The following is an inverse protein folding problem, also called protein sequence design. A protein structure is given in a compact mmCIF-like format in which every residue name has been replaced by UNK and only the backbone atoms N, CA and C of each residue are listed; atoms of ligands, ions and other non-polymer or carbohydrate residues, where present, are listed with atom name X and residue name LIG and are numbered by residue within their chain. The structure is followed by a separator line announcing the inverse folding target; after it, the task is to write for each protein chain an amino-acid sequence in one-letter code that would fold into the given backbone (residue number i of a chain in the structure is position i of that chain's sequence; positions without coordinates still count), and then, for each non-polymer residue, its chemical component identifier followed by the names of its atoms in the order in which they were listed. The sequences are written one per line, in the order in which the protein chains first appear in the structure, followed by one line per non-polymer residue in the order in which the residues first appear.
data_IF_883355722457
#
_entry.id   IF_883355722457
#
_cell.length_a   1.000
_cell.length_b   1.000
_cell.length_c   1.000
_cell.angle_alpha   90.00
_cell.angle_beta   90.00
_cell.angle_gamma   90.00
#
_symmetry.space_group_name_H-M   'P 1'
#
loop_
_entity.id
_entity.type
_entity.pdbx_description
1 polymer ?
#
# COMPACT_ATOMS: atom_id res chain seq x y z
N UNK A 1 -48.93 1.22 -0.42
CA UNK A 1 -47.99 0.95 -1.54
C UNK A 1 -47.40 0.08 -1.21
N UNK A 2 -47.61 -1.45 -1.65
CA UNK A 2 -47.01 -2.53 -1.76
C UNK A 2 -45.69 -2.26 -1.94
N UNK A 3 -44.84 -2.88 -1.30
CA UNK A 3 -43.00 -2.95 -1.80
C UNK A 3 -42.87 -4.56 -2.75
N UNK A 4 -42.68 -4.32 -3.75
CA UNK A 4 -42.36 -5.43 -4.93
C UNK A 4 -41.12 -5.70 -4.36
N UNK A 5 -41.14 -7.12 -3.82
CA UNK A 5 -39.47 -8.32 -3.59
C UNK A 5 -38.67 -8.02 -5.22
N UNK A 6 -37.61 -7.47 -5.15
CA UNK A 6 -37.10 -8.09 -6.36
C UNK A 6 -36.37 -9.72 -6.10
N UNK A 7 -36.14 -10.30 -7.22
CA UNK A 7 -35.85 -12.09 -7.03
C UNK A 7 -34.50 -12.03 -6.54
N UNK A 8 -34.16 -12.68 -5.65
CA UNK A 8 -32.35 -12.81 -5.42
C UNK A 8 -32.26 -13.32 -6.80
N UNK A 9 -31.23 -13.18 -6.91
CA UNK A 9 -30.13 -13.96 -8.40
C UNK A 9 -29.67 -15.03 -7.51
N UNK A 10 -29.18 -16.02 -8.57
CA UNK A 10 -28.93 -17.44 -8.37
C UNK A 10 -28.26 -17.84 -6.91
N UNK A 11 -28.68 -19.19 -6.04
CA UNK A 11 -28.48 -19.62 -4.81
C UNK A 11 -26.83 -19.47 -4.51
N UNK A 12 -26.17 -19.68 -3.32
CA UNK A 12 -24.72 -19.58 -3.08
C UNK A 12 -24.26 -21.29 -3.23
N UNK A 13 -25.22 -21.99 -3.66
CA UNK A 13 -25.39 -23.56 -3.92
C UNK A 13 -25.22 -23.50 -5.45
N UNK A 14 -25.84 -22.69 -6.52
CA UNK A 14 -25.69 -22.70 -7.93
C UNK A 14 -24.45 -22.20 -8.24
N UNK A 15 -23.59 -21.16 -7.08
CA UNK A 15 -22.68 -20.59 -8.07
C UNK A 15 -21.56 -21.46 -7.64
N UNK A 16 -21.83 -22.09 -6.33
CA UNK A 16 -20.90 -23.58 -6.01
C UNK A 16 -20.57 -24.44 -7.10
N UNK A 17 -21.79 -24.89 -7.17
CA UNK A 17 -22.17 -26.11 -8.26
C UNK A 17 -21.71 -25.57 -9.86
N UNK A 18 -21.55 -24.14 -10.40
CA UNK A 18 -21.38 -23.81 -11.63
C UNK A 18 -19.77 -23.73 -11.57
N UNK A 19 -19.27 -23.41 -10.28
CA UNK A 19 -17.43 -23.11 -10.24
C UNK A 19 -17.37 -24.78 -10.09
N UNK A 20 -17.94 -25.64 -9.65
CA UNK A 20 -17.33 -27.53 -10.02
C UNK A 20 -17.61 -27.62 -11.33
N UNK A 21 -18.39 -27.39 -12.36
CA UNK A 21 -18.62 -27.64 -13.51
C UNK A 21 -17.80 -27.06 -14.29
N UNK A 22 -17.17 -25.89 -14.35
CA UNK A 22 -16.10 -25.41 -14.58
C UNK A 22 -15.09 -25.62 -14.78
N UNK A 23 -14.98 -26.28 -13.48
CA UNK A 23 -13.34 -27.16 -12.88
C UNK A 23 -12.96 -28.67 -13.71
N UNK A 24 -14.48 -29.06 -13.81
CA UNK A 24 -14.75 -30.35 -14.70
C UNK A 24 -14.55 -30.38 -15.90
N UNK A 25 -14.95 -29.07 -16.61
CA UNK A 25 -14.68 -29.20 -18.47
C UNK A 25 -13.23 -28.43 -18.86
N UNK A 26 -12.46 -28.44 -18.55
CA UNK A 26 -10.84 -28.24 -18.94
C UNK A 26 -10.72 -27.33 -19.59
N UNK A 27 -11.67 -26.11 -19.29
CA UNK A 27 -11.48 -24.73 -20.13
C UNK A 27 -11.11 -23.86 -18.83
N UNK A 28 -9.77 -24.37 -18.15
CA UNK A 28 -9.35 -23.19 -17.60
C UNK A 28 -8.23 -22.32 -18.64
N UNK A 29 -8.56 -21.31 -19.47
CA UNK A 29 -8.09 -20.60 -20.20
C UNK A 29 -7.15 -20.14 -19.34
N UNK A 30 -5.85 -20.24 -19.45
CA UNK A 30 -4.24 -20.03 -18.71
C UNK A 30 -4.58 -18.46 -18.73
N UNK A 31 -5.20 -18.21 -17.30
CA UNK A 31 -5.23 -16.55 -16.76
C UNK A 31 -4.03 -16.06 -17.25
N UNK A 32 -3.46 -15.14 -17.72
CA UNK A 32 -3.04 -13.87 -17.94
C UNK A 32 -2.61 -13.50 -16.65
N UNK A 33 -1.65 -14.46 -16.37
CA UNK A 33 -1.36 -13.45 -14.80
C UNK A 33 -0.49 -12.66 -15.40
N UNK A 34 -0.65 -11.32 -15.19
CA UNK A 34 0.07 -10.27 -15.99
C UNK A 34 1.53 -10.30 -14.88
N UNK A 35 2.80 -10.09 -15.23
CA UNK A 35 4.01 -10.21 -14.01
C UNK A 35 3.88 -8.84 -13.43
N UNK A 36 4.34 -9.04 -12.11
CA UNK A 36 5.00 -7.96 -11.53
C UNK A 36 6.06 -7.39 -12.43
N UNK A 37 5.80 -5.76 -12.63
CA UNK A 37 6.30 -5.11 -13.28
C UNK A 37 7.23 -3.64 -12.22
N UNK A 38 6.15 -3.57 -11.52
CA UNK A 38 6.71 -1.94 -10.26
C UNK A 38 5.73 -2.27 -9.24
N UNK A 39 6.88 -1.90 -8.71
CA UNK A 39 7.16 -2.11 -7.03
C UNK A 39 7.03 -0.86 -6.78
N UNK A 40 6.59 -0.35 -5.70
CA UNK A 40 7.02 0.74 -4.64
C UNK A 40 7.00 0.55 -3.38
N UNK A 41 8.21 0.99 -3.01
CA UNK A 41 9.03 0.89 -1.63
C UNK A 41 8.69 1.95 -0.65
N UNK A 42 8.58 2.26 0.82
CA UNK A 42 8.66 3.23 1.76
C UNK A 42 8.73 2.78 3.12
N UNK A 43 10.06 2.36 3.61
CA UNK A 43 9.64 2.04 4.81
C UNK A 43 10.33 3.06 5.57
N UNK A 44 9.96 2.81 7.07
CA UNK A 44 10.88 3.87 8.09
C UNK A 44 11.47 2.69 8.66
N UNK A 45 11.36 1.36 9.04
CA UNK A 45 12.20 0.34 9.24
C UNK A 45 12.60 -0.42 8.18
N UNK A 46 13.63 -0.33 7.90
CA UNK A 46 14.41 -0.69 6.46
C UNK A 46 15.47 -1.81 6.81
N UNK A 47 15.05 -3.03 7.69
CA UNK A 47 15.01 -4.56 8.03
C UNK A 47 15.17 -4.84 6.95
N UNK A 48 16.16 -6.00 6.04
CA UNK A 48 16.11 -6.80 4.93
C UNK A 48 15.55 -6.06 4.16
N UNK A 49 15.83 -4.69 3.59
CA UNK A 49 14.97 -4.17 2.67
C UNK A 49 16.02 -4.68 1.11
N UNK A 50 16.93 -4.59 1.53
CA UNK A 50 18.43 -4.78 0.00
C UNK A 50 18.18 -5.78 -0.14
N UNK A 51 18.04 -7.23 0.14
CA UNK A 51 17.78 -8.50 -0.03
C UNK A 51 16.50 -8.71 -0.46
N UNK A 52 15.32 -8.50 -0.49
CA UNK A 52 14.10 -8.07 -0.92
C UNK A 52 14.24 -6.82 -2.38
N UNK A 53 15.05 -5.89 -2.12
CA UNK A 53 15.06 -4.85 -3.54
C UNK A 53 16.05 -5.99 -4.42
N UNK A 54 16.78 -6.86 -3.99
CA UNK A 54 18.06 -7.29 -4.74
C UNK A 54 16.79 -8.62 -6.13
N UNK A 55 16.32 -9.26 -4.98
CA UNK A 55 15.53 -9.92 -5.43
C UNK A 55 14.18 -9.75 -6.68
N UNK A 56 13.81 -8.48 -6.52
CA UNK A 56 12.82 -7.58 -7.05
C UNK A 56 14.06 -7.47 -8.46
N UNK A 57 14.76 -6.54 -8.36
CA UNK A 57 15.55 -6.26 -8.99
C UNK A 57 16.41 -7.07 -10.05
N UNK A 58 16.46 -8.21 -9.69
CA UNK A 58 17.29 -9.21 -10.51
C UNK A 58 16.20 -10.08 -11.59
N UNK A 59 15.01 -9.90 -11.00
CA UNK A 59 13.57 -9.87 -12.16
C UNK A 59 13.21 -9.11 -12.88
N UNK A 60 13.71 -8.28 -13.28
CA UNK A 60 13.56 -6.62 -13.74
C UNK A 60 12.72 -6.33 -13.51
N UNK A 61 11.98 -5.65 -12.37
CA UNK A 61 10.90 -4.80 -11.53
C UNK A 61 11.30 -3.53 -11.06
N UNK A 62 10.38 -2.41 -12.00
CA UNK A 62 10.89 -1.50 -11.41
C UNK A 62 10.69 -0.71 -10.18
N UNK A 63 11.84 -0.59 -9.38
CA UNK A 63 11.65 -0.27 -8.19
C UNK A 63 11.39 1.05 -7.79
N UNK A 64 10.28 1.84 -7.11
CA UNK A 64 10.02 3.27 -6.55
C UNK A 64 10.47 3.58 -5.59
N UNK A 65 11.01 4.23 -5.12
CA UNK A 65 11.14 4.67 -3.58
C UNK A 65 11.70 6.44 -3.53
N UNK A 66 11.61 6.91 -2.15
CA UNK A 66 11.37 7.99 -1.68
C UNK A 66 12.46 7.82 -0.82
N UNK A 67 13.21 9.20 -0.20
CA UNK A 67 14.11 9.64 0.97
C UNK A 67 15.11 8.41 1.16
N UNK A 68 15.03 7.80 2.82
CA UNK A 68 15.90 7.27 3.22
C UNK A 68 15.71 5.72 2.67
N UNK A 69 14.66 5.19 1.94
CA UNK A 69 14.16 3.95 1.42
C UNK A 69 15.46 3.77 0.24
N UNK A 70 15.17 5.10 -0.53
CA UNK A 70 15.58 5.02 -1.94
C UNK A 70 17.21 4.28 -2.09
N UNK A 71 17.58 6.46 -0.65
CA UNK A 71 19.00 5.74 -0.31
C UNK A 71 19.80 5.00 -0.17
N UNK A 72 19.07 3.67 0.83
CA UNK A 72 19.72 2.75 1.55
C UNK A 72 19.50 1.71 0.27
N UNK A 73 18.54 1.62 -1.08
CA UNK A 73 18.58 0.64 -2.24
C UNK A 73 19.34 1.32 -2.76
N UNK A 74 19.82 2.11 -2.95
CA UNK A 74 20.83 2.71 -4.00
C UNK A 74 22.32 2.26 -3.16
N UNK A 75 22.72 2.34 -1.66
CA UNK A 75 23.49 1.95 -1.20
C UNK A 75 24.17 0.40 -1.33
N UNK A 76 22.56 -0.38 -1.94
CA UNK A 76 23.25 -2.12 -1.96
C UNK A 76 23.41 -2.35 -3.74
N UNK A 77 23.66 -1.06 -4.36
CA UNK A 77 24.18 -0.75 -5.79
C UNK A 77 23.04 -1.56 -6.60
N UNK A 78 21.50 -1.21 -6.19
CA UNK A 78 20.68 -1.58 -6.68
C UNK A 78 19.78 -0.35 -7.37
N UNK A 79 18.93 0.04 -8.86
CA UNK A 79 18.54 0.89 -9.11
C UNK A 79 16.60 0.84 -8.78
N UNK A 80 17.08 3.06 -8.68
CA UNK A 80 15.74 2.86 -8.11
C UNK A 80 15.79 3.79 -8.44
N UNK A 81 14.30 4.21 -9.13
CA UNK A 81 13.87 5.26 -9.14
C UNK A 81 13.16 6.57 -7.99
N UNK A 82 13.29 7.46 -8.19
CA UNK A 82 12.93 8.42 -7.54
C UNK A 82 11.04 8.34 -7.77
N UNK A 83 10.05 8.61 -6.76
CA UNK A 83 8.80 8.56 -6.89
C UNK A 83 8.29 10.01 -7.47
N UNK A 84 9.22 10.84 -7.22
CA UNK A 84 9.26 12.67 -8.10
C UNK A 84 10.03 12.46 -9.29
N UNK A 85 10.63 11.09 -9.27
CA UNK A 85 10.92 11.75 -11.32
C UNK A 85 9.62 10.39 -12.01
N UNK A 86 9.02 9.34 -11.15
CA UNK A 86 8.01 8.90 -11.36
C UNK A 86 6.18 9.94 -11.66
N UNK A 87 6.69 11.24 -10.50
CA UNK A 87 5.78 11.57 -10.80
C UNK A 87 5.46 13.04 -11.43
N UNK A 88 7.15 13.22 -11.86
CA UNK A 88 7.18 14.78 -12.17
C UNK A 88 7.28 15.89 -11.31
N UNK A 89 6.50 15.87 -9.58
CA UNK A 89 6.45 16.34 -8.89
C UNK A 89 7.29 16.18 -7.22
N UNK A 90 7.73 17.27 -7.18
CA UNK A 90 8.98 17.51 -6.49
C UNK A 90 8.30 16.96 -4.79
N UNK A 91 9.10 16.46 -3.74
CA UNK A 91 8.89 16.30 -2.74
C UNK A 91 8.45 17.80 -2.13
N UNK A 92 7.81 17.75 -1.31
CA UNK A 92 7.03 19.24 -0.33
C UNK A 92 6.89 19.10 0.89
N UNK A 93 7.00 20.24 1.51
CA UNK A 93 6.17 20.30 2.80
C UNK A 93 6.74 19.63 3.97
N UNK A 94 8.36 19.59 4.00
CA UNK A 94 9.54 18.73 4.70
C UNK A 94 8.86 17.03 4.70
N UNK A 95 8.41 16.46 3.33
CA UNK A 95 8.47 15.22 2.86
C UNK A 95 6.52 15.14 4.18
N UNK A 96 6.31 15.64 4.02
CA UNK A 96 4.33 15.29 3.86
C UNK A 96 3.90 14.86 3.04
N UNK A 97 3.97 15.64 1.54
CA UNK A 97 3.48 15.65 0.28
C UNK A 97 5.06 14.72 -0.75
N UNK A 98 4.99 13.86 -0.53
CA UNK A 98 5.54 12.57 -1.12
C UNK A 98 5.62 11.84 -2.18
N UNK A 99 3.88 11.22 -1.74
CA UNK A 99 3.40 9.77 -2.30
C UNK A 99 1.88 10.43 -2.66
N UNK A 100 1.21 11.39 -2.43
CA UNK A 100 0.22 11.88 -2.18
C UNK A 100 -0.34 12.23 -3.54
N UNK A 101 -0.27 11.20 -4.73
CA UNK A 101 -0.30 11.97 -6.02
C UNK A 101 -1.12 11.20 -7.16
N UNK A 102 -1.93 11.78 -7.96
CA UNK A 102 -2.67 10.80 -9.07
C UNK A 102 -1.81 9.71 -9.90
N UNK A 103 -0.91 10.21 -10.06
CA UNK A 103 0.19 8.99 -10.95
C UNK A 103 0.55 7.83 -10.48
N UNK A 104 0.37 8.07 -8.72
CA UNK A 104 0.54 6.64 -7.96
C UNK A 104 -0.64 6.06 -7.57
N UNK A 105 -1.43 7.19 -6.70
CA UNK A 105 -2.44 6.33 -6.61
C UNK A 105 -3.55 5.62 -7.57
N UNK A 106 -3.45 6.11 -8.84
CA UNK A 106 -4.18 5.61 -10.08
C UNK A 106 -3.46 4.52 -10.66
N UNK A 107 -2.00 4.45 -10.41
CA UNK A 107 -1.24 3.32 -10.50
C UNK A 107 -1.91 2.59 -9.99
N UNK A 108 -2.17 2.39 -8.68
CA UNK A 108 -2.50 1.06 -7.51
C UNK A 108 -4.23 0.91 -7.59
N UNK A 109 -5.14 1.89 -7.99
CA UNK A 109 -6.32 1.85 -7.52
C UNK A 109 -7.13 1.44 -8.94
N UNK A 110 -6.25 1.60 -10.13
CA UNK A 110 -6.95 1.10 -11.75
C UNK A 110 -7.11 0.02 -11.46
N UNK A 111 -8.59 -0.72 -12.04
CA UNK A 111 -8.88 -2.45 -11.69
C UNK A 111 -8.51 -2.91 -13.73
N UNK A 112 -7.74 -3.41 -13.32
CA UNK A 112 -6.60 -4.03 -14.83
C UNK A 112 -7.98 -4.28 -15.48
N UNK A 113 -8.62 -5.21 -15.15
CA UNK A 113 -9.51 -5.87 -16.04
C UNK A 113 -10.83 -4.94 -16.70
N UNK A 114 -10.98 -3.69 -16.24
CA UNK A 114 -11.62 -2.59 -16.55
C UNK A 114 -11.42 -1.94 -17.69
N UNK A 115 -12.08 -2.02 -19.00
CA UNK A 115 -11.35 -1.16 -19.75
C UNK A 115 -11.43 0.01 -19.61
N UNK A 116 -12.03 0.79 -19.25
CA UNK A 116 -12.25 2.10 -19.06
C UNK A 116 -11.37 2.30 -18.34
N UNK A 117 -10.70 1.63 -17.20
CA UNK A 117 -9.96 2.37 -16.24
C UNK A 117 -8.76 2.06 -17.20
N UNK A 118 -8.79 1.14 -17.86
CA UNK A 118 -7.42 1.50 -18.50
C UNK A 118 -7.35 2.72 -19.78
N UNK A 119 -8.28 3.03 -20.08
CA UNK A 119 -8.33 4.28 -20.85
C UNK A 119 -8.27 5.25 -20.70
N UNK A 120 -8.75 5.69 -19.79
CA UNK A 120 -8.32 6.84 -18.54
C UNK A 120 -6.89 6.54 -18.17
N UNK A 121 -6.37 5.36 -17.61
CA UNK A 121 -4.53 5.28 -17.55
C UNK A 121 -3.71 6.01 -18.63
N UNK A 122 -4.39 5.33 -20.10
CA UNK A 122 -3.50 5.62 -21.23
C UNK A 122 -3.51 6.56 -21.36
N UNK A 123 -4.88 7.99 -21.32
CA UNK A 123 -5.23 9.37 -21.63
C UNK A 123 -4.22 10.27 -20.45
N UNK A 124 -4.32 9.87 -19.04
CA UNK A 124 -3.51 10.34 -18.49
C UNK A 124 -2.08 9.98 -17.99
N UNK A 125 -1.49 9.24 -18.62
CA UNK A 125 0.37 8.65 -18.48
C UNK A 125 0.39 8.06 -17.03
N UNK A 126 -1.14 7.07 -16.42
CA UNK A 126 -1.00 6.54 -15.22
C UNK A 126 -0.26 5.27 -15.90
N UNK A 127 0.94 5.00 -14.82
CA UNK A 127 1.46 3.62 -15.33
C UNK A 127 1.02 2.12 -13.80
N UNK A 128 0.79 1.24 -14.18
CA UNK A 128 0.41 0.43 -12.83
C UNK A 128 1.65 0.40 -11.84
N UNK A 129 1.26 0.44 -10.87
CA UNK A 129 2.30 -0.42 -9.54
C UNK A 129 1.55 -1.31 -9.26
N UNK A 130 2.20 -2.41 -9.43
CA UNK A 130 1.99 -4.31 -8.75
C UNK A 130 1.71 -4.30 -7.28
N UNK A 131 3.34 -4.34 -7.18
CA UNK A 131 3.95 -4.20 -5.51
C UNK A 131 3.81 -2.98 -4.79
N UNK A 132 3.32 -2.87 -3.73
CA UNK A 132 3.07 -1.86 -2.64
C UNK A 132 4.04 -2.67 -1.50
N UNK A 133 5.31 -2.24 -0.79
CA UNK A 133 5.98 -2.35 0.57
C UNK A 133 6.26 -1.70 1.59
N UNK A 134 5.23 -1.11 2.65
CA UNK A 134 5.11 -0.26 3.13
C UNK A 134 5.19 -0.48 4.88
N UNK A 135 5.79 0.30 5.79
CA UNK A 135 5.96 -0.04 7.05
C UNK A 135 5.07 0.99 8.20
N UNK A 136 4.90 1.72 9.12
CA UNK A 136 4.27 2.21 9.77
C UNK A 136 4.20 2.32 11.61
N UNK A 137 5.56 2.23 11.71
CA UNK A 137 6.66 2.22 13.19
C UNK A 137 6.68 3.40 13.74
N UNK A 138 6.80 4.67 12.69
CA UNK A 138 7.21 5.91 13.01
C UNK A 138 6.27 6.63 14.23
N UNK A 139 4.80 6.57 14.88
CA UNK A 139 3.98 7.41 15.41
C UNK A 139 4.43 6.87 17.08
N UNK A 140 4.21 5.13 17.10
CA UNK A 140 4.15 4.26 18.65
C UNK A 140 5.51 4.63 18.93
N UNK A 141 6.92 4.43 18.34
CA UNK A 141 8.15 4.52 18.60
C UNK A 141 8.46 6.45 19.34
N UNK A 142 7.50 6.97 18.32
CA UNK A 142 8.06 8.56 19.22
C UNK A 142 7.22 8.53 19.73
N UNK A 143 6.10 8.50 20.63
CA UNK A 143 4.98 8.65 21.67
C UNK A 143 5.53 7.49 22.85
N UNK A 144 6.49 6.56 22.81
CA UNK A 144 7.09 5.65 23.97
C UNK A 144 8.39 6.80 24.24
N UNK A 145 8.92 7.79 23.70
CA UNK A 145 9.80 8.27 24.40
C UNK A 145 9.18 9.81 25.74
N UNK A 146 9.21 9.28 26.75
CA UNK A 146 8.82 9.85 27.54
C UNK A 146 9.23 11.93 27.59
N UNK A 147 9.82 12.34 26.39
CA UNK A 147 10.08 13.31 26.40
C UNK A 147 9.54 14.12 24.78
N UNK A 148 8.83 13.17 24.12
CA UNK A 148 8.02 13.17 23.16
C UNK A 148 6.77 14.44 23.25
N UNK A 149 7.07 15.49 22.55
CA UNK A 149 5.88 16.80 22.67
C UNK A 149 5.13 16.93 21.99
N UNK A 150 4.04 17.63 22.02
CA UNK A 150 2.53 17.49 21.40
C UNK A 150 3.14 17.37 19.63
N UNK A 151 3.96 18.61 19.62
CA UNK A 151 4.08 18.87 17.93
C UNK A 151 5.06 17.99 17.74
N UNK A 152 6.14 17.02 18.29
CA UNK A 152 7.52 15.86 18.07
C UNK A 152 5.99 14.84 17.30
N UNK A 153 5.07 14.21 18.22
CA UNK A 153 3.34 13.58 17.94
C UNK A 153 3.27 13.53 16.87
N UNK A 154 2.91 14.85 16.73
CA UNK A 154 2.17 15.27 15.48
C UNK A 154 2.94 15.30 14.09
N UNK A 155 4.34 15.56 13.91
CA UNK A 155 4.84 15.58 13.15
C UNK A 155 5.34 13.81 12.62
N UNK A 156 5.00 13.05 13.58
CA UNK A 156 5.50 11.52 13.55
C UNK A 156 4.43 10.87 13.29
N UNK A 157 2.99 11.36 12.91
CA UNK A 157 1.72 10.85 12.20
C UNK A 157 2.13 10.84 10.74
N UNK A 158 2.15 9.58 9.97
CA UNK A 158 1.89 9.20 9.16
C UNK A 158 0.72 9.43 8.26
N UNK A 159 0.41 10.13 6.67
CA UNK A 159 -0.18 10.32 5.92
C UNK A 159 -0.48 9.24 5.01
N UNK A 160 0.48 9.70 4.33
CA UNK A 160 1.10 9.06 3.21
C UNK A 160 1.31 7.15 3.01
N UNK A 161 1.80 6.61 4.17
CA UNK A 161 1.97 5.19 4.36
C UNK A 161 0.61 4.47 4.58
N UNK A 162 -0.65 5.10 5.83
CA UNK A 162 -1.75 4.20 5.84
C UNK A 162 -2.45 4.84 4.16
N UNK A 163 -2.14 5.65 3.71
CA UNK A 163 -3.22 5.99 2.08
C UNK A 163 -2.54 4.94 1.09
N UNK A 164 -0.61 4.52 0.56
CA UNK A 164 -0.61 4.16 0.08
C UNK A 164 -0.73 2.59 0.23
N UNK A 165 -1.24 1.99 1.98
CA UNK A 165 -1.46 0.70 2.41
C UNK A 165 -2.89 0.12 1.93
N UNK A 166 -3.59 1.50 2.30
CA UNK A 166 -5.26 1.10 2.13
C UNK A 166 -5.59 1.14 0.49
N UNK A 167 -5.47 1.69 -0.02
CA UNK A 167 -5.41 1.87 -2.24
C UNK A 167 -4.76 0.56 -2.11
N UNK A 168 -3.70 0.13 -1.91
CA UNK A 168 -3.39 -1.67 -2.65
C UNK A 168 -4.09 -2.39 -1.99
N UNK A 169 -4.48 -2.32 -0.48
CA UNK A 169 -5.07 -4.00 -0.37
C UNK A 169 -6.50 -3.29 -0.78
N UNK A 170 -7.09 -1.86 -0.78
CA UNK A 170 -8.62 -2.05 -1.54
C UNK A 170 -8.15 -3.05 -3.34
N UNK A 171 -7.26 -2.44 -3.82
CA UNK A 171 -7.03 -3.26 -5.12
C UNK A 171 -6.45 -4.48 -4.86
N UNK A 172 -6.75 -5.28 -4.10
CA UNK A 172 -5.80 -6.47 -3.92
C UNK A 172 -5.89 -8.07 -5.31
N UNK A 173 -7.01 -7.60 -5.39
CA UNK A 173 -7.54 -8.56 -6.47
C UNK A 173 -6.15 -8.25 -7.86
N UNK A 174 -5.54 -7.15 -7.64
CA UNK A 174 -4.28 -6.44 -8.71
C UNK A 174 -3.03 -6.51 -7.90
N UNK A 175 -3.32 -5.76 -7.33
CA UNK A 175 -1.78 -5.69 -6.20
C UNK A 175 -1.19 -5.99 -5.32
N UNK A 176 -0.20 -6.37 -5.29
CA UNK A 176 0.22 -7.07 -4.10
C UNK A 176 0.91 -6.01 -2.65
N UNK A 177 0.41 -6.63 -1.35
CA UNK A 177 1.28 -5.35 -0.55
C UNK A 177 1.72 -6.10 0.68
N UNK A 178 2.83 -5.58 1.32
CA UNK A 178 3.30 -5.75 1.83
C UNK A 178 3.47 -4.92 3.29
N UNK A 179 3.47 -5.49 4.79
CA UNK A 179 4.12 -4.82 5.79
C UNK A 179 4.73 -5.12 7.08
N UNK A 180 4.81 -6.29 6.33
CA UNK A 180 5.67 -6.99 7.61
C UNK A 180 7.23 -7.79 6.42
N UNK A 181 8.32 -7.68 6.63
CA UNK A 181 9.45 -7.85 6.24
C UNK A 181 9.34 -9.87 6.51
N UNK A 182 8.63 -10.56 6.84
CA UNK A 182 8.49 -11.68 7.13
C UNK A 182 7.49 -12.39 6.22
N UNK A 183 6.97 -11.47 5.16
CA UNK A 183 6.14 -11.91 4.56
C UNK A 183 6.87 -11.95 3.20
N UNK A 184 8.46 -11.46 2.98
CA UNK A 184 9.14 -11.28 1.68
C UNK A 184 9.69 -12.49 1.21
N UNK A 185 9.81 -13.36 2.08
CA UNK A 185 10.47 -14.97 1.41
C UNK A 185 8.84 -15.31 0.34
N UNK A 186 7.79 -15.32 1.09
CA UNK A 186 6.70 -16.11 0.51
C UNK A 186 6.22 -14.94 -0.53
N UNK A 187 6.05 -13.77 -0.57
CA UNK A 187 5.47 -13.21 -2.06
C UNK A 187 6.91 -13.48 -3.15
N UNK A 188 8.42 -13.50 -2.73
CA UNK A 188 9.12 -13.74 -3.79
C UNK A 188 9.18 -14.99 -4.29
N UNK A 189 8.68 -16.24 -3.57
CA UNK A 189 8.66 -17.07 -3.81
C UNK A 189 7.71 -17.64 -4.82
N UNK A 190 6.42 -16.73 -4.64
CA UNK A 190 5.63 -16.80 -5.79
C UNK A 190 5.56 -16.08 -7.28
N UNK A 191 6.35 -15.18 -7.24
CA UNK A 191 6.49 -14.45 -7.70
C UNK A 191 8.15 -15.09 -8.44
N UNK A 192 8.74 -16.01 -8.23
CA UNK A 192 9.56 -16.08 -8.64
C UNK A 192 8.90 -17.53 -9.66
N UNK A 193 7.99 -18.09 -8.84
CA UNK A 193 7.54 -19.35 -9.51
C UNK A 193 6.43 -19.13 -11.24
N UNK A 194 5.80 -17.68 -10.37
CA UNK A 194 4.51 -17.69 -11.62
C UNK A 194 4.78 -15.77 -12.46
N UNK A 195 5.94 -15.41 -11.90
CA UNK A 195 5.84 -13.81 -11.93
C UNK A 195 4.64 -12.91 -11.10
N UNK A 196 3.74 -13.78 -10.59
CA UNK A 196 3.15 -12.59 -9.80
C UNK A 196 2.69 -13.64 -8.73
N UNK A 197 2.05 -12.94 -7.35
CA UNK A 197 1.10 -13.52 -6.13
C UNK A 197 0.23 -14.15 -6.95
N UNK A 198 -0.32 -15.25 -6.14
CA UNK A 198 -1.93 -15.61 -6.10
C UNK A 198 -2.75 -14.50 -5.07
N UNK A 199 -4.13 -14.84 -5.63
CA UNK A 199 -5.34 -14.01 -5.02
C UNK A 199 -5.12 -14.39 -3.67
N UNK A 200 -5.25 -15.62 -3.38
CA UNK A 200 -5.21 -15.99 -1.56
C UNK A 200 -3.58 -15.36 -0.95
N UNK A 201 -2.78 -15.55 -1.57
CA UNK A 201 -1.91 -14.54 -0.79
C UNK A 201 -2.28 -13.15 -1.00
N UNK A 202 -2.58 -12.15 -1.62
CA UNK A 202 -3.40 -11.19 -1.62
C UNK A 202 -4.27 -10.58 -1.00
N UNK A 203 -5.39 -11.63 -0.52
CA UNK A 203 -6.35 -11.52 0.24
C UNK A 203 -5.93 -11.84 2.01
N UNK A 204 -4.39 -12.77 2.27
CA UNK A 204 -4.07 -12.62 3.73
C UNK A 204 -3.37 -11.45 3.57
N UNK A 205 -2.60 -10.86 3.07
CA UNK A 205 -1.92 -9.69 2.67
C UNK A 205 -2.58 -8.35 2.76
N UNK A 206 -4.09 -8.29 2.24
CA UNK A 206 -5.11 -7.38 2.80
C UNK A 206 -5.71 -7.03 4.00
N UNK A 207 -6.08 -8.75 4.72
CA UNK A 207 -6.53 -8.46 6.37
C UNK A 207 -5.24 -8.04 6.98
N UNK A 208 -3.58 -8.44 6.48
CA UNK A 208 -2.68 -7.65 7.61
C UNK A 208 -2.95 -6.20 7.50
N UNK A 209 -3.16 -5.83 6.03
CA UNK A 209 -3.00 -4.15 5.99
C UNK A 209 -3.83 -3.86 7.17
N UNK A 210 -5.22 -4.12 6.79
CA UNK A 210 -6.45 -3.27 7.48
C UNK A 210 -6.45 -3.46 9.41
N UNK A 211 -5.64 -4.76 9.45
CA UNK A 211 -5.51 -4.35 10.78
C UNK A 211 -4.48 -3.10 11.17
N UNK A 212 -3.34 -3.43 10.30
CA UNK A 212 -2.35 -2.44 11.10
C UNK A 212 -2.78 -1.34 11.10
N UNK A 213 -3.65 -0.72 10.16
CA UNK A 213 -3.96 0.88 10.14
C UNK A 213 -5.20 1.14 11.38
N UNK A 214 -6.14 0.00 11.07
CA UNK A 214 -6.98 0.00 12.65
C UNK A 214 -6.17 0.25 13.61
N UNK A 215 -5.15 -0.23 13.73
CA UNK A 215 -4.06 -0.53 14.92
C UNK A 215 -3.77 0.69 15.34
N UNK A 216 -3.02 1.24 13.68
CA UNK A 216 -2.36 2.58 13.85
C UNK A 216 -3.35 3.58 14.23
N UNK A 217 -4.31 4.15 13.62
CA UNK A 217 -5.32 4.60 14.16
C UNK A 217 -5.59 4.97 15.60
N UNK A 218 -6.03 3.51 16.05
CA UNK A 218 -6.34 3.57 17.05
C UNK A 218 -5.41 4.37 18.41
N UNK A 219 -4.19 3.88 17.97
CA UNK A 219 -2.77 4.36 18.90
C UNK A 219 -2.99 5.97 18.53
N UNK A 220 -3.20 6.11 17.89
CA UNK A 220 -3.01 8.06 17.67
C UNK A 220 -3.92 8.74 18.42
N UNK A 221 -5.43 8.17 18.40
CA UNK A 221 -6.47 8.39 18.84
C UNK A 221 -6.25 8.04 20.60
N UNK A 222 -6.30 6.93 20.92
CA UNK A 222 -5.59 6.88 22.40
C UNK A 222 -4.48 7.78 22.54
N UNK A 223 -3.33 8.31 22.40
CA UNK A 223 -2.74 8.98 22.82
C UNK A 223 -3.22 10.73 23.08
N UNK A 224 -3.93 10.45 21.85
CA UNK A 224 -4.38 12.29 21.66
C UNK A 224 -5.26 12.13 22.96
N UNK A 225 -6.39 11.52 23.38
CA UNK A 225 -7.22 11.74 24.52
C UNK A 225 -6.15 11.87 25.72
N UNK A 226 -4.81 11.70 25.97
CA UNK A 226 -4.32 11.99 27.21
C UNK A 226 -3.73 13.50 27.14
N UNK A 227 -3.78 14.11 25.64
CA UNK A 227 -3.66 15.42 25.80
C UNK A 227 -5.01 16.64 26.26
N UNK A 228 -4.28 17.36 27.29
CA UNK A 228 -5.48 18.23 27.85
C UNK A 228 -5.33 19.37 27.72
N UNK A 229 -5.42 20.12 26.75
CA UNK A 229 -5.35 21.27 25.77
C UNK A 229 -5.57 22.88 26.62
N UNK A 230 -5.99 22.67 27.78
CA UNK A 230 -6.08 23.22 29.37
C UNK A 230 -4.89 23.21 30.13
N UNK A 231 -3.80 22.26 29.90
CA UNK A 231 -2.95 22.17 30.67
C UNK A 231 -1.69 22.02 29.60
N UNK A 232 -1.74 21.57 28.60
CA UNK A 232 -0.17 21.47 27.15
C UNK A 232 0.10 22.84 27.30
N UNK A 233 1.49 22.87 26.98
CA UNK A 233 2.11 23.66 26.99
C UNK A 233 1.91 24.32 25.68
N UNK A 234 1.80 23.66 24.64
CA UNK A 234 1.36 23.65 23.16
C UNK A 234 0.55 24.72 22.86
N UNK A 235 -0.55 24.54 23.58
CA UNK A 235 -1.69 25.37 23.16
C UNK A 235 -1.78 26.82 23.89
N UNK A 236 -0.85 26.86 24.94
CA UNK A 236 -0.24 27.92 26.05
C UNK A 236 0.05 29.09 25.12
N UNK A 237 0.62 29.15 23.92
CA UNK A 237 1.55 29.77 22.53
C UNK A 237 0.13 30.60 22.00
N UNK A 238 -0.54 31.52 22.30
CA UNK A 238 -1.08 32.74 21.86
C UNK A 238 -0.46 32.79 20.72
N UNK A 239 -1.13 32.57 19.47
CA UNK A 239 -0.46 33.42 17.94
C UNK A 239 0.62 32.38 17.23
N UNK A 240 0.27 31.10 17.00
CA UNK A 240 0.95 30.90 15.45
C UNK A 240 -0.55 31.23 14.52
N UNK A 241 0.09 32.42 13.65
CA UNK A 241 -0.73 32.55 12.75
C UNK A 241 -0.89 31.48 11.62
N UNK A 242 -1.90 31.02 11.76
CA UNK A 242 -2.31 29.52 10.05
C UNK A 242 -2.28 30.69 9.02
#
# INVERSE_FOLDING_TARGET
MSVKIIPMGNTVEETLMNMETAAASGEMKKTDTKKIERALISLTDKDGIEGFARELFERGIEILSTGGTAKKIREAGIDVKDVSEFTGFPEMLDGRVKTLHPLVHGGILNQRANEEHQRQCAEQGIKNIDLIAVNLYAFEKAVADPNCSFADAIENIDIGGPTLLRAAAKNFHDVTVIVDPSDYPYVLAEIAATGNTTLKTRFRLMKKVYALTADYDAVISQWLEQIDPATNPYFAQKSVVL
#
